data_IF_752560526076
#
_entry.id   IF_752560526076
#
_cell.length_a   1.000
_cell.length_b   1.000
_cell.length_c   1.000
_cell.angle_alpha   90.00
_cell.angle_beta   90.00
_cell.angle_gamma   90.00
#
_symmetry.space_group_name_H-M   'P 1'
#
loop_
_entity.id
_entity.type
_entity.pdbx_description
1 polymer ?
#
# COMPACT_ATOMS: atom_id res chain seq x y z
N UNK A 1 10.91 0.12 17.58
CA UNK A 1 10.18 1.24 18.02
C UNK A 1 8.42 1.17 18.30
N UNK A 2 7.60 1.52 19.10
CA UNK A 2 6.12 1.51 18.63
C UNK A 2 5.84 2.64 17.91
N UNK A 3 4.79 2.54 17.64
CA UNK A 3 4.15 3.60 16.29
C UNK A 3 3.07 4.29 16.66
N UNK A 4 2.07 3.39 17.71
CA UNK A 4 0.70 4.04 17.82
C UNK A 4 -0.35 3.55 16.64
N UNK A 5 0.40 2.94 15.50
CA UNK A 5 -0.42 2.07 14.94
C UNK A 5 -0.97 1.14 14.48
N UNK A 6 -2.19 1.30 14.16
CA UNK A 6 -3.39 -0.28 14.11
C UNK A 6 -2.54 -1.05 12.74
N UNK A 7 -2.28 -2.55 13.03
CA UNK A 7 -2.02 -2.98 11.89
C UNK A 7 -3.13 -3.18 11.05
N UNK A 8 -3.12 -2.97 9.40
CA UNK A 8 -4.21 -3.18 8.61
C UNK A 8 -4.79 -4.40 8.24
N UNK A 9 -4.32 -5.56 8.63
CA UNK A 9 -4.53 -6.53 7.68
C UNK A 9 -5.09 -7.81 9.06
N UNK A 10 -4.65 -7.62 10.49
CA UNK A 10 -5.57 -8.28 11.39
C UNK A 10 -5.86 -7.26 12.08
N UNK A 11 -5.74 -6.19 12.48
CA UNK A 11 -6.44 -5.55 13.42
C UNK A 11 -6.26 -5.41 15.06
N UNK A 12 -5.82 -6.37 15.72
CA UNK A 12 -5.76 -6.84 16.51
C UNK A 12 -3.79 -6.12 16.93
N UNK A 13 -3.24 -6.30 15.90
CA UNK A 13 -1.73 -6.29 15.95
C UNK A 13 -1.04 -4.55 15.84
N UNK A 14 -0.07 -4.16 16.39
CA UNK A 14 0.43 -3.01 16.56
C UNK A 14 1.27 -2.83 15.26
N UNK A 15 1.65 -1.68 14.38
CA UNK A 15 3.44 -1.30 13.89
C UNK A 15 4.12 -1.17 14.59
N UNK A 16 4.90 -1.88 14.32
CA UNK A 16 6.02 -1.22 15.02
C UNK A 16 7.55 -0.96 14.26
N UNK A 17 8.30 -0.32 14.32
CA UNK A 17 9.17 0.70 13.29
C UNK A 17 10.83 -0.20 13.52
N UNK A 18 10.95 -1.03 12.72
CA UNK A 18 12.27 -1.70 12.42
C UNK A 18 13.11 -1.37 11.38
N UNK A 19 14.95 -1.38 11.63
CA UNK A 19 15.60 -1.36 10.48
C UNK A 19 15.90 -2.75 9.76
N UNK A 20 15.47 -2.57 8.52
CA UNK A 20 16.51 -3.66 7.66
C UNK A 20 17.47 -3.45 6.85
N UNK A 21 18.10 -3.99 6.04
CA UNK A 21 18.73 -4.10 5.11
C UNK A 21 18.72 -3.24 4.30
N UNK A 22 17.70 -3.08 3.88
CA UNK A 22 16.72 -2.05 2.84
C UNK A 22 16.45 -1.10 3.03
N UNK A 23 16.39 -0.36 4.95
CA UNK A 23 16.21 0.33 5.60
C UNK A 23 14.51 0.57 6.52
N UNK A 24 14.51 1.27 7.01
CA UNK A 24 13.27 1.55 8.18
C UNK A 24 12.37 0.85 7.36
N UNK A 25 11.42 0.26 7.70
CA UNK A 25 10.02 -0.61 8.00
C UNK A 25 9.42 -0.96 9.13
N UNK A 26 7.77 -0.60 8.93
CA UNK A 26 6.99 -0.97 10.03
C UNK A 26 6.61 -2.51 9.47
N UNK A 27 6.41 -3.00 11.02
CA UNK A 27 6.22 -4.81 11.01
C UNK A 27 5.24 -4.81 12.09
N UNK A 28 4.48 -5.89 11.80
CA UNK A 28 3.47 -6.62 12.48
C UNK A 28 4.42 -7.12 14.02
N UNK A 29 3.51 -6.67 15.29
CA UNK A 29 3.75 -7.00 16.30
C UNK A 29 3.54 -8.74 16.38
N UNK A 30 2.38 -9.28 16.03
CA UNK A 30 1.77 -10.20 15.76
C UNK A 30 2.74 -11.70 14.72
N UNK A 31 3.83 -11.30 14.05
CA UNK A 31 4.61 -12.69 13.61
C UNK A 31 4.98 -13.22 14.48
N UNK A 32 4.71 -15.09 13.72
CA UNK A 32 4.92 -14.98 12.46
C UNK A 32 2.51 -15.64 12.13
N UNK A 33 1.96 -15.03 13.13
CA UNK A 33 0.31 -15.18 12.97
C UNK A 33 0.21 -14.04 11.77
N UNK A 34 0.87 -13.00 12.01
CA UNK A 34 0.71 -11.69 11.18
C UNK A 34 1.82 -11.36 10.29
N UNK A 35 2.32 -11.47 8.81
CA UNK A 35 3.39 -11.04 8.22
C UNK A 35 3.19 -9.54 7.35
N UNK A 36 2.45 -8.89 8.11
CA UNK A 36 2.27 -7.04 7.46
C UNK A 36 3.28 -6.66 7.96
N UNK A 37 3.56 -6.21 6.32
CA UNK A 37 4.76 -4.97 6.31
C UNK A 37 4.51 -3.95 5.83
N UNK A 38 4.92 -2.86 5.73
CA UNK A 38 4.40 -1.69 4.99
C UNK A 38 5.95 -1.00 5.20
N UNK A 39 6.27 -0.52 3.85
CA UNK A 39 7.85 0.24 3.54
C UNK A 39 7.35 1.62 3.46
N UNK A 40 8.69 2.60 3.93
CA UNK A 40 8.84 3.90 4.44
C UNK A 40 9.66 4.40 2.69
N UNK A 41 9.29 5.79 2.60
CA UNK A 41 10.31 6.25 1.60
C UNK A 41 11.30 7.14 1.41
N UNK A 42 11.40 7.20 0.80
CA UNK A 42 12.74 8.29 1.01
C UNK A 42 12.93 9.72 2.35
N UNK A 43 12.28 9.95 2.13
CA UNK A 43 11.32 11.08 3.42
C UNK A 43 10.54 10.18 4.93
N UNK A 44 10.93 8.82 4.69
CA UNK A 44 10.36 8.32 5.85
C UNK A 44 9.07 8.14 5.87
N UNK A 45 7.91 8.88 5.06
CA UNK A 45 6.76 8.58 5.14
C UNK A 45 6.50 6.89 4.63
N UNK A 46 5.12 6.70 5.24
CA UNK A 46 4.58 5.59 5.16
C UNK A 46 3.72 4.93 3.79
N UNK A 47 4.27 4.16 2.98
CA UNK A 47 4.46 3.85 1.90
C UNK A 47 2.84 2.48 1.85
N UNK A 48 1.70 3.12 1.39
CA UNK A 48 0.55 2.08 1.43
C UNK A 48 0.92 1.07 0.61
N UNK A 49 0.04 -0.07 0.63
CA UNK A 49 -0.09 -0.90 -0.75
C UNK A 49 -0.53 -0.29 -1.68
N UNK A 50 0.55 -0.47 -3.20
CA UNK A 50 0.07 -0.39 -4.20
C UNK A 50 -0.45 -1.17 -4.49
N UNK A 51 -1.77 -0.62 -5.38
CA UNK A 51 -2.61 -1.93 -6.39
C UNK A 51 -1.49 -2.49 -7.33
N UNK A 52 -1.26 -3.83 -7.54
CA UNK A 52 -0.09 -4.03 -8.58
C UNK A 52 -1.03 -3.43 -10.01
N UNK A 53 -0.42 -3.63 -10.93
CA UNK A 53 -0.63 -3.31 -12.19
C UNK A 53 -1.80 -4.19 -12.99
N UNK A 54 -2.63 -4.13 -13.59
CA UNK A 54 -3.36 -5.17 -13.96
C UNK A 54 -3.06 -5.38 -16.02
N UNK A 55 -2.41 -6.35 -16.42
CA UNK A 55 -2.23 -6.79 -17.16
C UNK A 55 -3.17 -6.91 -18.64
N UNK A 56 -3.43 -6.61 -19.32
CA UNK A 56 -4.89 -7.14 -20.07
C UNK A 56 -3.95 -8.17 -22.10
N UNK A 57 -4.61 -8.59 -22.76
CA UNK A 57 -4.47 -8.85 -23.72
C UNK A 57 -4.34 -8.20 -25.20
N UNK A 58 -4.69 -7.08 -24.48
CA UNK A 58 -4.47 -5.91 -25.52
C UNK A 58 -3.57 -5.54 -26.20
N UNK A 59 -3.02 -5.25 -27.35
CA UNK A 59 -1.92 -5.20 -27.96
C UNK A 59 -1.23 -4.10 -28.21
N UNK A 60 -0.17 -3.24 -27.67
CA UNK A 60 -0.01 -1.84 -27.85
C UNK A 60 0.16 -1.67 -29.56
N UNK A 61 -0.53 -0.39 -29.67
CA UNK A 61 -0.36 -0.10 -31.07
C UNK A 61 0.86 0.54 -31.53
N UNK A 62 1.65 1.07 -30.80
CA UNK A 62 3.01 1.21 -31.09
C UNK A 62 3.93 0.15 -31.03
N UNK A 63 3.88 -0.85 -30.47
CA UNK A 63 4.91 -1.93 -30.58
C UNK A 63 4.29 -3.48 -30.30
N UNK A 64 2.85 -3.58 -30.25
CA UNK A 64 2.73 -4.71 -30.03
C UNK A 64 2.83 -5.17 -28.55
N UNK A 65 3.36 -4.57 -27.68
CA UNK A 65 3.56 -5.32 -26.41
C UNK A 65 2.36 -5.48 -25.42
N UNK A 66 1.54 -6.05 -24.36
CA UNK A 66 0.41 -6.25 -23.81
C UNK A 66 0.23 -5.17 -23.62
N UNK A 67 -1.31 -3.82 -22.53
CA UNK A 67 -1.26 -3.05 -22.50
C UNK A 67 -1.74 -3.05 -20.79
N UNK A 68 -1.33 -2.39 -20.03
CA UNK A 68 -1.40 -2.43 -18.45
C UNK A 68 -3.32 -1.47 -18.29
N UNK A 69 -4.02 -1.92 -17.79
CA UNK A 69 -5.41 -1.35 -17.99
C UNK A 69 -5.19 -0.28 -16.36
N UNK A 70 -5.39 0.70 -16.31
CA UNK A 70 -5.24 2.00 -15.14
C UNK A 70 -6.59 2.68 -15.19
N UNK A 71 -6.86 2.98 -13.82
CA UNK A 71 -8.04 3.94 -13.34
C UNK A 71 -6.97 5.36 -13.56
N UNK A 72 -8.13 6.36 -13.81
CA UNK A 72 -7.46 7.83 -13.70
C UNK A 72 -8.73 8.62 -13.86
N UNK A 73 -8.24 10.06 -14.16
CA UNK A 73 -9.55 10.81 -13.42
C UNK A 73 -10.81 11.10 -14.35
N UNK A 74 -10.40 10.29 -16.05
CA UNK A 74 -11.30 10.49 -16.87
C UNK A 74 -11.59 8.98 -17.02
N UNK A 75 -11.57 8.06 -16.39
CA UNK A 75 -12.03 7.04 -16.49
C UNK A 75 -10.87 5.92 -16.74
N UNK A 76 -11.08 4.55 -17.31
CA UNK A 76 -10.52 3.68 -17.47
C UNK A 76 -9.31 3.89 -18.90
N UNK A 77 -8.28 3.23 -18.87
CA UNK A 77 -7.22 3.63 -20.04
C UNK A 77 -6.34 2.79 -19.98
N UNK A 78 -5.69 2.19 -20.86
CA UNK A 78 -4.71 1.75 -21.16
C UNK A 78 -3.67 2.24 -21.81
N UNK A 79 -2.63 1.49 -21.02
CA UNK A 79 -0.87 1.71 -21.14
C UNK A 79 0.08 0.88 -21.07
N UNK A 80 0.87 1.05 -22.12
CA UNK A 80 2.10 0.05 -22.45
C UNK A 80 2.61 -0.71 -21.62
N UNK A 81 2.61 -1.88 -21.38
CA UNK A 81 3.40 -2.20 -20.26
C UNK A 81 5.12 -2.41 -20.77
N UNK A 82 5.67 -1.22 -21.53
CA UNK A 82 7.05 -1.28 -22.04
C UNK A 82 7.28 -0.11 -21.51
N UNK A 83 6.71 0.91 -20.78
CA UNK A 83 7.09 2.06 -19.79
C UNK A 83 8.13 1.76 -19.28
N UNK A 84 9.43 3.11 -19.23
CA UNK A 84 8.83 3.95 -20.41
C UNK A 84 9.98 4.00 -21.66
N UNK A 85 10.29 3.04 -21.64
CA UNK A 85 10.41 2.42 -23.59
C UNK A 85 9.46 2.86 -24.23
N UNK A 86 8.26 2.48 -23.94
CA UNK A 86 7.09 3.06 -25.36
C UNK A 86 6.08 3.22 -24.33
N UNK A 87 5.72 4.41 -25.00
CA UNK A 87 4.67 5.67 -24.26
C UNK A 87 3.30 5.51 -25.50
N UNK A 88 3.37 3.84 -25.36
CA UNK A 88 1.67 3.71 -25.98
C UNK A 88 0.65 3.77 -25.22
N UNK A 89 -0.40 4.31 -25.97
CA UNK A 89 -1.52 4.38 -24.84
C UNK A 89 -2.93 4.06 -26.33
N UNK A 90 -3.78 3.11 -25.47
CA UNK A 90 -4.73 2.63 -26.61
C UNK A 90 -6.10 3.57 -25.13
N UNK A 91 -6.80 4.72 -26.12
CA UNK A 91 -8.60 5.18 -25.43
C UNK A 91 -8.65 4.32 -25.23
N UNK A 92 -9.52 4.05 -23.84
CA UNK A 92 -11.09 3.31 -23.49
C UNK A 92 -11.86 3.21 -24.63
N UNK A 93 -12.48 4.53 -25.07
CA UNK A 93 -13.60 4.94 -26.40
C UNK A 93 -13.07 3.78 -27.54
N UNK A 94 -11.85 3.68 -27.69
CA UNK A 94 -11.73 3.12 -28.96
C UNK A 94 -12.02 1.50 -28.68
N UNK A 95 -12.08 0.73 -28.00
CA UNK A 95 -12.61 -0.68 -27.73
C UNK A 95 -13.85 -0.95 -27.76
N UNK A 96 -13.98 -1.94 -28.38
CA UNK A 96 -15.34 -2.61 -28.95
C UNK A 96 -16.25 -2.71 -27.29
N UNK A 97 -17.68 -2.59 -27.14
CA UNK A 97 -18.52 -2.64 -26.18
C UNK A 97 -18.19 -3.65 -25.44
N UNK A 98 -17.96 -4.70 -25.85
CA UNK A 98 -18.13 -6.13 -25.63
C UNK A 98 -16.14 -6.33 -24.71
N UNK A 99 -15.34 -6.39 -25.34
CA UNK A 99 -13.82 -6.18 -24.00
C UNK A 99 -14.53 -5.12 -23.71
N UNK A 100 -15.18 -3.83 -23.60
CA UNK A 100 -14.62 -3.06 -22.80
C UNK A 100 -14.88 -3.23 -21.42
N UNK A 101 -16.79 -4.07 -21.37
CA UNK A 101 -16.81 -4.50 -20.09
C UNK A 101 -16.43 -5.49 -19.42
N UNK A 102 -15.75 -6.70 -20.61
CA UNK A 102 -14.89 -7.37 -19.69
C UNK A 102 -14.24 -7.07 -19.02
N UNK A 103 -13.11 -6.30 -19.04
CA UNK A 103 -12.17 -5.62 -18.69
C UNK A 103 -12.74 -4.69 -17.46
N UNK A 104 -14.04 -4.38 -17.66
CA UNK A 104 -14.03 -3.44 -16.77
C UNK A 104 -14.51 -3.97 -15.38
N UNK A 105 -15.07 -5.28 -15.92
CA UNK A 105 -15.47 -6.32 -14.75
C UNK A 105 -14.13 -7.13 -13.73
N UNK A 106 -13.35 -7.49 -14.95
CA UNK A 106 -11.81 -7.53 -14.39
C UNK A 106 -10.98 -6.96 -13.47
N UNK A 107 -11.75 -5.50 -13.87
CA UNK A 107 -10.83 -4.39 -13.11
C UNK A 107 -11.62 -4.17 -11.33
N UNK A 108 -12.98 -4.70 -11.39
CA UNK A 108 -13.55 -4.50 -10.54
C UNK A 108 -13.26 -5.49 -9.56
N UNK A 109 -13.36 -6.97 -9.64
CA UNK A 109 -12.69 -7.68 -8.71
C UNK A 109 -11.44 -7.49 -8.67
N UNK A 110 -10.18 -6.94 -9.51
CA UNK A 110 -9.17 -6.73 -8.77
C UNK A 110 -9.21 -5.56 -8.14
N UNK A 111 -10.09 -4.22 -8.14
CA UNK A 111 -9.99 -3.16 -7.05
C UNK A 111 -10.62 -4.01 -5.86
N UNK A 112 -11.41 -4.95 -5.74
CA UNK A 112 -12.01 -5.47 -4.47
C UNK A 112 -10.79 -6.42 -3.81
N UNK A 113 -9.88 -7.10 -4.59
CA UNK A 113 -8.73 -7.83 -4.08
C UNK A 113 -8.01 -7.28 -3.44
N UNK A 114 -7.50 -5.61 -4.20
CA UNK A 114 -6.58 -4.55 -3.55
C UNK A 114 -7.09 -3.48 -3.06
N UNK A 115 -8.20 -3.70 -2.32
CA UNK A 115 -8.74 -2.36 -1.48
C UNK A 115 -7.61 -1.15 -0.98
N UNK A 116 -8.08 -0.32 -1.07
CA UNK A 116 -7.05 1.17 -0.61
C UNK A 116 -7.06 1.54 0.90
N UNK A 117 -5.69 0.69 1.96
CA UNK A 117 -5.93 0.87 2.91
C UNK A 117 -6.01 1.96 3.51
N UNK A 118 -6.60 2.38 4.47
CA UNK A 118 -6.94 4.04 5.20
C UNK A 118 -5.91 3.08 6.70
N UNK A 119 -4.95 3.49 7.21
CA UNK A 119 -4.22 3.23 8.19
C UNK A 119 -4.60 3.67 9.52
N UNK A 120 -4.99 3.78 10.33
CA UNK A 120 -5.60 4.11 11.84
C UNK A 120 -4.29 3.58 12.94
N UNK A 121 -4.51 5.00 13.46
CA UNK A 121 -3.86 4.35 14.88
C UNK A 121 -4.77 4.06 15.88
N UNK A 122 -4.19 3.60 17.06
CA UNK A 122 -4.77 2.97 18.16
C UNK A 122 -5.69 3.54 19.05
N UNK A 123 -6.33 4.65 18.25
CA UNK A 123 -7.36 5.19 19.14
C UNK A 123 -8.44 5.50 17.88
N UNK A 124 -7.92 4.55 17.02
CA UNK A 124 -8.88 4.77 16.18
C UNK A 124 -8.79 6.02 14.85
N UNK A 125 -8.50 7.03 15.31
CA UNK A 125 -7.81 7.90 14.24
C UNK A 125 -7.19 8.00 13.28
N UNK A 126 -7.36 8.15 11.87
CA UNK A 126 -6.76 7.82 11.15
C UNK A 126 -5.65 8.65 10.65
N UNK A 127 -4.57 7.45 10.41
CA UNK A 127 -2.77 8.21 10.18
C UNK A 127 -3.20 9.12 9.12
N UNK A 128 -2.05 10.45 9.51
CA UNK A 128 -1.76 11.09 8.08
C UNK A 128 -0.66 10.62 7.72
N UNK A 129 -0.52 9.87 6.62
CA UNK A 129 0.54 9.12 5.93
C UNK A 129 1.18 10.64 4.81
N UNK A 130 0.70 11.51 5.09
CA UNK A 130 1.87 12.56 4.52
C UNK A 130 2.99 12.69 5.42
N UNK A 131 2.48 12.85 6.68
CA UNK A 131 3.86 13.29 7.69
C UNK A 131 4.66 12.02 7.53
N UNK A 132 5.99 12.45 8.32
CA UNK A 132 7.42 10.99 8.33
C UNK A 132 7.06 10.53 9.58
N UNK A 133 7.21 8.97 9.83
CA UNK A 133 7.03 8.08 10.76
C UNK A 133 7.37 8.75 12.37
N UNK A 134 8.37 9.67 12.51
CA UNK A 134 8.73 10.31 13.33
C UNK A 134 7.89 11.27 14.03
N UNK A 135 7.67 12.03 12.70
CA UNK A 135 6.49 12.79 13.40
C UNK A 135 4.75 12.36 14.17
N UNK A 136 4.32 10.98 13.16
CA UNK A 136 3.26 10.43 13.56
C UNK A 136 3.56 9.64 14.65
N UNK A 137 4.50 9.15 15.17
CA UNK A 137 5.50 8.63 16.51
C UNK A 137 5.56 10.23 17.96
N UNK A 138 5.96 10.60 17.27
CA UNK A 138 5.95 11.94 18.27
C UNK A 138 4.55 12.66 18.60
N UNK A 139 3.51 12.55 17.79
CA UNK A 139 2.14 13.30 17.97
C UNK A 139 1.62 11.69 18.89
N UNK A 140 1.96 10.72 18.35
CA UNK A 140 1.21 9.24 19.06
C UNK A 140 1.76 9.50 20.78
N UNK A 141 3.08 10.08 21.16
CA UNK A 141 3.51 9.98 22.33
C UNK A 141 2.64 10.88 23.41
N UNK A 142 2.58 12.14 22.37
CA UNK A 142 1.94 13.59 23.03
C UNK A 142 0.36 12.82 23.40
N UNK A 143 -0.18 12.18 22.77
CA UNK A 143 -1.55 11.75 22.72
C UNK A 143 -1.88 10.29 23.89
N UNK A 144 -0.30 9.81 24.68
CA UNK A 144 -0.15 8.81 25.50
C UNK A 144 -0.91 7.67 24.85
N UNK A 145 -0.31 7.48 23.31
CA UNK A 145 -0.83 6.20 22.98
C UNK A 145 -0.20 5.06 22.75
N UNK A 146 1.58 5.50 22.86
CA UNK A 146 2.47 4.60 23.02
C UNK A 146 2.66 3.67 24.37
N UNK A 147 2.79 2.44 24.54
CA UNK A 147 2.73 1.33 25.63
C UNK A 147 4.01 2.59 26.46
N UNK A 148 4.46 2.27 27.65
CA UNK A 148 5.26 2.58 28.73
C UNK A 148 6.17 2.08 28.26
N UNK A 149 7.84 2.86 28.31
CA UNK A 149 9.15 1.97 28.04
C UNK A 149 9.84 0.68 28.84
N UNK A 150 8.92 0.92 29.77
CA UNK A 150 9.06 -0.85 30.66
C UNK A 150 8.35 -1.84 30.03
N UNK A 151 7.07 -1.65 29.21
CA UNK A 151 6.10 -2.43 28.65
C UNK A 151 6.90 -2.89 27.74
N UNK A 152 7.58 -1.60 26.94
CA UNK A 152 8.65 -2.18 25.48
C UNK A 152 9.46 -2.88 25.67
N UNK A 153 10.30 -2.47 26.90
CA UNK A 153 11.28 -3.64 26.89
C UNK A 153 11.07 -5.22 27.05
N UNK A 154 10.05 -5.26 27.93
CA UNK A 154 9.39 -7.00 28.42
C UNK A 154 8.82 -7.62 27.17
N UNK A 155 8.11 -6.81 26.00
CA UNK A 155 7.76 -7.52 25.25
C UNK A 155 8.95 -7.78 24.01
N UNK A 156 10.01 -6.91 24.00
CA UNK A 156 11.28 -7.24 23.21
C UNK A 156 11.99 -8.75 23.79
N UNK A 157 11.95 -8.71 24.88
CA UNK A 157 12.83 -9.73 25.45
C UNK A 157 12.22 -11.44 25.26
N UNK A 158 11.13 -11.35 25.06
CA UNK A 158 10.51 -12.70 24.80
C UNK A 158 10.09 -13.29 23.20
N UNK A 159 10.52 -12.15 22.16
CA UNK A 159 9.76 -12.22 20.66
C UNK A 159 11.70 -12.61 20.53
N UNK A 160 12.93 -12.27 20.78
CA UNK A 160 14.07 -12.94 20.58
C UNK A 160 15.00 -13.92 20.76
#
# INVERSE_FOLDING_TARGET
>A
QYTGISCPSCSDGHMVLRDGRFGPFLACTNYPRCNTILNLDKQRRIQPPKTPPLETDLACPKCGAPLYLRTGKRGLWLGCSKFPKCRGRLPWAQLDPATGAHWEQIMEQHLAAHPQVTLTMTDGTPVNMMMSIDEIIASAEEKGLLPSEEEQKKKQEITS
#
